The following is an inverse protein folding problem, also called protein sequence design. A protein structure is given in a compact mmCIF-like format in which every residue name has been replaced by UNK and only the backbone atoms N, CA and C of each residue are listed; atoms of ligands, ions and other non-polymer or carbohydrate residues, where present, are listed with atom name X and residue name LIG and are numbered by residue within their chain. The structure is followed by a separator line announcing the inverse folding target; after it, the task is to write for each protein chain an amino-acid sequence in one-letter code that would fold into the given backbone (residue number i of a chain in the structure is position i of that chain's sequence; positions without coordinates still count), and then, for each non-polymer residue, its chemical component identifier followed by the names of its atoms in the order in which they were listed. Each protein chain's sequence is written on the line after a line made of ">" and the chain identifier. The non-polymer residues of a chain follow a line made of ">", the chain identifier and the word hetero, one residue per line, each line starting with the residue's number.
data_IF_268281345576
#
_entry.id   IF_268281345576
#
_cell.length_a   1.000
_cell.length_b   1.000
_cell.length_c   1.000
_cell.angle_alpha   90.00
_cell.angle_beta   90.00
_cell.angle_gamma   90.00
#
_symmetry.space_group_name_H-M   'P 1'
#
loop_
_entity.id
_entity.type
_entity.pdbx_description
1 polymer ?
#
# COMPACT_ATOMS: atom_id res chain seq x y z
N UNK A 1 -24.53 15.98 13.53
CA UNK A 1 -23.17 16.27 13.55
C UNK A 1 -22.53 15.38 13.34
N UNK A 2 -21.32 15.44 12.25
CA UNK A 2 -20.25 14.32 11.28
C UNK A 2 -19.58 13.74 12.81
N UNK A 3 -18.92 14.45 13.57
CA UNK A 3 -17.70 13.88 14.47
C UNK A 3 -18.42 12.72 15.42
N UNK A 4 -18.84 12.16 15.37
CA UNK A 4 -19.94 11.04 16.22
C UNK A 4 -19.26 9.61 15.53
N UNK A 5 -18.42 9.66 14.29
CA UNK A 5 -17.94 8.46 13.14
C UNK A 5 -16.40 8.93 13.43
N UNK A 6 -15.61 9.85 13.82
CA UNK A 6 -14.29 9.87 14.27
C UNK A 6 -13.13 8.75 14.46
N UNK A 7 -12.38 8.08 13.71
CA UNK A 7 -11.45 7.74 14.45
C UNK A 7 -10.02 8.07 14.05
N UNK A 8 -9.21 8.52 15.30
CA UNK A 8 -8.13 8.99 15.42
C UNK A 8 -7.33 8.09 15.25
N UNK A 9 -6.06 7.87 14.34
CA UNK A 9 -5.26 7.22 14.67
C UNK A 9 -3.88 7.92 14.86
N UNK A 10 -2.55 7.66 15.81
CA UNK A 10 -1.93 8.68 15.68
C UNK A 10 -0.54 7.66 15.88
N UNK A 11 0.59 7.86 15.07
CA UNK A 11 1.80 7.13 15.16
C UNK A 11 2.68 8.06 15.91
N UNK A 12 3.52 7.19 17.29
CA UNK A 12 4.65 7.74 18.16
C UNK A 12 5.60 7.30 17.35
N UNK A 13 7.02 7.42 18.06
CA UNK A 13 8.49 7.10 18.31
C UNK A 13 8.69 5.51 18.94
N UNK A 14 9.02 4.95 18.78
CA UNK A 14 9.31 2.83 19.48
C UNK A 14 8.82 3.46 21.24
N UNK A 15 10.09 4.37 21.77
CA UNK A 15 10.65 4.64 22.73
C UNK A 15 9.78 6.06 23.15
N UNK A 16 8.93 6.24 22.98
CA UNK A 16 7.77 6.50 23.79
C UNK A 16 6.77 6.27 25.00
N UNK A 17 7.08 6.80 26.19
CA UNK A 17 6.45 6.52 27.23
C UNK A 17 4.77 6.50 26.68
N UNK A 18 4.29 5.77 27.24
CA UNK A 18 2.84 5.27 26.93
C UNK A 18 1.85 6.21 28.00
N UNK A 19 2.34 5.73 29.40
CA UNK A 19 1.69 6.40 30.30
C UNK A 19 2.06 7.94 30.24
N UNK A 20 3.19 8.44 30.15
CA UNK A 20 3.23 9.76 30.01
C UNK A 20 2.33 10.45 29.08
N UNK A 21 2.21 10.27 27.82
CA UNK A 21 1.26 10.42 26.72
C UNK A 21 0.06 10.32 26.90
N UNK A 22 -0.52 9.73 27.34
CA UNK A 22 -1.57 9.25 27.46
C UNK A 22 -2.90 9.90 28.60
N UNK A 23 -1.38 10.69 29.93
CA UNK A 23 -1.69 11.81 30.94
C UNK A 23 -1.63 13.05 30.40
N UNK A 24 -0.51 13.06 29.39
CA UNK A 24 -0.54 14.33 28.67
C UNK A 24 -1.88 14.71 27.99
N UNK A 25 -2.12 13.83 27.02
CA UNK A 25 -3.22 13.80 26.46
C UNK A 25 -4.53 14.72 27.37
N UNK A 26 -4.75 13.28 28.44
CA UNK A 26 -6.07 13.79 29.29
C UNK A 26 -5.99 15.15 29.95
N UNK A 27 -4.86 15.71 30.01
CA UNK A 27 -4.37 16.88 30.64
C UNK A 27 -5.27 17.66 29.65
N UNK A 28 -4.75 17.95 28.16
CA UNK A 28 -4.92 18.90 27.15
C UNK A 28 -6.44 18.71 26.67
N UNK A 29 -7.13 17.79 27.36
CA UNK A 29 -8.63 17.40 26.48
C UNK A 29 -9.36 17.50 27.79
N UNK A 30 -8.79 18.24 29.05
CA UNK A 30 -9.36 18.72 30.21
C UNK A 30 -10.31 17.42 30.89
N UNK A 31 -9.81 16.45 30.87
CA UNK A 31 -10.46 15.16 31.48
C UNK A 31 -10.71 13.83 30.82
N UNK A 32 -10.93 12.36 30.81
CA UNK A 32 -10.69 11.08 30.52
C UNK A 32 -10.61 11.11 29.11
N UNK A 33 -9.71 10.01 28.46
CA UNK A 33 -9.88 10.02 27.40
C UNK A 33 -10.86 8.95 26.72
N UNK A 34 -11.48 9.12 25.31
CA UNK A 34 -12.01 8.06 25.27
C UNK A 34 -11.78 6.86 24.69
N UNK A 35 -12.45 6.01 24.53
CA UNK A 35 -12.32 4.37 24.25
C UNK A 35 -10.96 4.09 24.01
N UNK A 36 -10.02 3.73 23.54
CA UNK A 36 -8.58 4.18 22.70
C UNK A 36 -8.05 2.82 23.16
N UNK A 37 -7.16 2.19 22.52
CA UNK A 37 -6.19 1.14 22.36
C UNK A 37 -4.68 1.61 21.84
N UNK A 38 -3.63 0.91 22.76
CA UNK A 38 -2.55 1.30 21.97
C UNK A 38 -1.78 0.30 21.81
N UNK A 39 -0.86 0.02 20.96
CA UNK A 39 -0.59 -1.20 20.47
C UNK A 39 1.10 -0.80 20.12
N UNK A 40 2.10 -1.62 20.29
CA UNK A 40 3.21 -1.34 19.70
C UNK A 40 3.65 -2.28 18.57
N UNK A 41 4.03 -1.22 17.54
CA UNK A 41 4.36 -1.29 16.21
C UNK A 41 5.69 -1.74 15.85
N UNK A 42 5.96 -2.81 15.65
CA UNK A 42 7.21 -3.48 15.53
C UNK A 42 7.73 -3.03 14.02
N UNK A 43 8.83 -2.53 14.25
CA UNK A 43 9.45 -2.10 12.89
C UNK A 43 9.74 -3.71 11.81
N UNK A 44 8.99 -3.27 10.83
CA UNK A 44 8.60 -4.34 9.99
C UNK A 44 9.41 -3.66 8.67
N UNK A 45 10.34 -4.57 7.66
CA UNK A 45 10.70 -4.16 6.47
C UNK A 45 9.33 -3.90 5.45
N UNK A 46 8.39 -3.45 5.81
CA UNK A 46 6.98 -2.94 5.29
C UNK A 46 7.18 -3.27 3.32
N UNK A 47 8.12 -2.78 3.34
CA UNK A 47 9.12 -2.36 1.83
C UNK A 47 9.52 -3.89 1.07
N UNK A 48 10.00 -5.03 2.43
CA UNK A 48 9.12 -6.57 1.89
C UNK A 48 8.79 -6.79 1.40
N UNK A 49 7.35 -6.53 2.97
CA UNK A 49 6.73 -7.37 3.03
C UNK A 49 5.68 -7.43 2.01
N UNK A 50 5.12 -5.76 0.87
CA UNK A 50 4.57 -5.84 -0.16
C UNK A 50 5.21 -6.24 -1.24
N UNK A 51 6.65 -6.77 -1.54
CA UNK A 51 7.36 -6.75 -2.58
C UNK A 51 6.93 -8.43 -2.64
N UNK A 52 6.89 -9.23 -1.69
CA UNK A 52 6.57 -10.42 -1.79
C UNK A 52 5.52 -10.48 -2.14
N UNK A 53 4.19 -9.42 -2.21
CA UNK A 53 2.97 -9.92 -2.48
C UNK A 53 2.69 -9.77 -4.00
N UNK A 54 3.74 -8.65 -4.43
CA UNK A 54 3.43 -8.51 -5.74
C UNK A 54 3.72 -9.64 -6.53
N UNK A 55 2.49 -10.33 -7.28
CA UNK A 55 2.43 -11.22 -8.48
C UNK A 55 2.32 -10.63 -9.89
N UNK A 56 3.05 -11.25 -11.00
CA UNK A 56 2.57 -10.74 -11.95
C UNK A 56 1.06 -10.70 -12.49
N UNK A 57 1.03 -9.80 -13.11
CA UNK A 57 -0.55 -9.05 -13.63
C UNK A 57 -0.59 -9.33 -14.91
N UNK A 58 -1.46 -10.18 -16.16
CA UNK A 58 -1.70 -9.53 -16.93
C UNK A 58 -3.25 -8.50 -17.39
N UNK A 59 -2.84 -7.55 -18.36
CA UNK A 59 -3.90 -6.45 -18.51
C UNK A 59 -3.79 -6.85 -20.27
N UNK A 60 -5.33 -6.66 -20.51
CA UNK A 60 -5.37 -7.00 -21.96
C UNK A 60 -5.45 -8.99 -21.97
N UNK A 61 -5.11 -8.79 -23.19
CA UNK A 61 -4.67 -10.47 -23.49
C UNK A 61 -3.37 -10.78 -23.75
N UNK A 62 -2.64 -9.66 -24.12
CA UNK A 62 -1.01 -10.54 -24.33
C UNK A 62 -0.09 -9.46 -23.48
N UNK A 63 -0.03 -8.51 -22.81
CA UNK A 63 0.69 -7.87 -21.87
C UNK A 63 0.19 -8.40 -21.03
N UNK A 64 2.01 -8.47 -20.27
CA UNK A 64 1.90 -8.81 -18.86
C UNK A 64 2.69 -7.59 -17.86
N UNK A 65 2.60 -7.43 -16.41
CA UNK A 65 4.31 -6.47 -16.03
C UNK A 65 4.26 -7.95 -14.78
N UNK A 66 5.91 -8.13 -15.17
CA UNK A 66 6.70 -9.20 -14.55
C UNK A 66 7.47 -8.33 -13.44
N UNK A 67 7.56 -8.63 -11.97
CA UNK A 67 8.51 -8.40 -11.52
C UNK A 67 9.68 -9.41 -11.67
N UNK A 68 11.06 -8.48 -11.23
CA UNK A 68 12.56 -9.62 -11.22
C UNK A 68 12.31 -10.69 -10.36
N UNK A 69 11.77 -10.65 -9.80
CA UNK A 69 11.76 -12.06 -8.95
C UNK A 69 10.55 -13.22 -9.64
N UNK A 70 10.18 -13.23 -10.39
CA UNK A 70 8.97 -13.65 -10.70
C UNK A 70 9.46 -14.47 -12.32
N UNK A 71 9.19 -15.29 -12.64
CA UNK A 71 9.08 -15.83 -13.99
C UNK A 71 7.79 -15.29 -14.63
N UNK A 72 8.28 -14.73 -15.88
CA UNK A 72 6.98 -14.69 -17.13
C UNK A 72 6.18 -15.69 -16.86
N UNK A 73 4.64 -15.43 -16.26
CA UNK A 73 3.80 -16.98 -17.02
C UNK A 73 3.57 -17.64 -18.12
N UNK A 74 3.55 -16.48 -19.47
CA UNK A 74 3.72 -16.76 -20.27
C UNK A 74 4.85 -15.79 -21.17
N UNK A 75 5.62 -17.03 -21.58
CA UNK A 75 6.86 -15.99 -21.90
C UNK A 75 7.00 -15.71 -23.75
N UNK A 76 5.89 -16.04 -23.98
CA UNK A 76 6.15 -16.07 -25.45
C UNK A 76 5.18 -14.72 -25.53
N UNK A 77 4.67 -13.97 -25.08
CA UNK A 77 3.81 -13.18 -24.18
C UNK A 77 4.85 -11.69 -24.43
N UNK A 78 3.94 -10.61 -24.08
CA UNK A 78 4.25 -9.06 -23.97
C UNK A 78 4.70 -9.18 -22.51
N UNK A 79 6.04 -9.18 -22.38
CA UNK A 79 6.68 -8.93 -20.47
C UNK A 79 7.20 -8.08 -20.33
N UNK A 80 6.47 -6.36 -19.40
CA UNK A 80 6.57 -5.32 -19.14
C UNK A 80 7.65 -6.09 -17.66
N UNK A 81 9.04 -6.14 -17.77
CA UNK A 81 9.55 -6.37 -16.19
C UNK A 81 9.78 -5.02 -15.69
N UNK A 82 8.85 -4.74 -14.66
CA UNK A 82 8.59 -3.93 -13.78
C UNK A 82 8.49 -4.20 -12.09
N UNK A 83 9.61 -3.86 -11.58
CA UNK A 83 9.49 -3.92 -10.18
C UNK A 83 8.51 -3.10 -9.43
N UNK A 84 7.81 -3.15 -8.51
CA UNK A 84 7.26 -2.48 -7.44
C UNK A 84 8.15 -1.59 -6.75
N UNK A 85 7.77 -0.14 -6.75
CA UNK A 85 8.80 0.86 -5.81
C UNK A 85 8.09 1.79 -5.61
N UNK A 86 8.60 3.00 -5.42
CA UNK A 86 8.32 4.67 -5.19
C UNK A 86 7.34 5.23 -5.85
N UNK A 87 7.97 4.14 -7.85
CA UNK A 87 6.88 5.08 -8.64
C UNK A 87 5.74 4.72 -9.30
N UNK A 88 4.80 5.59 -9.57
CA UNK A 88 3.78 5.19 -10.11
C UNK A 88 3.80 4.55 -11.05
N UNK A 89 2.75 3.29 -11.18
CA UNK A 89 2.74 3.09 -12.99
C UNK A 89 3.16 1.24 -13.21
N UNK A 90 2.75 0.92 -11.80
CA UNK A 90 3.07 -0.56 -11.70
C UNK A 90 1.62 -1.30 -12.53
N UNK A 91 0.60 -1.05 -12.30
CA UNK A 91 -0.72 -1.60 -12.87
C UNK A 91 -1.70 -2.17 -11.75
N UNK A 92 -1.23 -1.65 -10.34
CA UNK A 92 -1.79 -1.92 -9.23
C UNK A 92 -3.37 -0.75 -9.36
N UNK A 93 -2.94 0.35 -9.32
CA UNK A 93 -4.02 0.83 -9.94
C UNK A 93 -5.05 1.02 -10.85
N UNK A 94 -6.27 1.20 -10.54
CA UNK A 94 -7.00 1.23 -12.02
C UNK A 94 -7.09 2.03 -12.86
N UNK A 95 -6.63 3.34 -12.74
CA UNK A 95 -5.86 3.91 -14.16
C UNK A 95 -4.39 3.51 -15.01
N UNK A 96 -3.97 2.64 -14.44
CA UNK A 96 -2.51 2.64 -15.04
C UNK A 96 -3.33 1.07 -15.64
N UNK A 97 -3.97 0.01 -15.45
CA UNK A 97 -4.54 -1.11 -15.58
C UNK A 97 -5.76 -0.85 -16.66
N UNK A 98 -6.45 0.40 -17.08
CA UNK A 98 -7.19 0.32 -17.71
C UNK A 98 -6.59 1.07 -18.88
N UNK A 99 -5.67 1.96 -18.97
CA UNK A 99 -4.59 2.63 -20.03
C UNK A 99 -3.54 1.01 -20.43
N UNK A 100 -3.16 0.44 -19.57
CA UNK A 100 -2.38 -0.76 -20.59
C UNK A 100 -3.64 -1.81 -21.00
N UNK A 101 -4.71 -2.11 -20.79
CA UNK A 101 -5.71 -2.87 -21.27
C UNK A 101 -6.09 -2.31 -22.41
N UNK A 102 -6.09 -1.11 -22.86
CA UNK A 102 -6.52 -0.32 -23.68
C UNK A 102 -5.38 -0.61 -25.01
N UNK A 103 -4.20 -0.12 -24.63
CA UNK A 103 -2.89 -0.51 -25.52
C UNK A 103 -2.73 -1.65 -25.95
N UNK A 104 -3.02 -2.64 -24.93
CA UNK A 104 -2.68 -4.18 -25.54
C UNK A 104 -3.67 -4.30 -26.63
N UNK A 105 -4.83 -3.94 -26.64
CA UNK A 105 -5.81 -3.46 -27.57
C UNK A 105 -5.77 -3.14 -28.83
N UNK A 106 -4.42 -2.28 -28.86
CA UNK A 106 -3.90 -1.42 -30.23
C UNK A 106 -3.28 -1.76 -31.22
N UNK A 107 -4.00 -1.99 -32.57
CA UNK A 107 -2.81 -2.48 -33.93
C UNK A 107 -1.94 -1.34 -33.95
N UNK A 108 -0.91 -1.64 -33.64
CA UNK A 108 0.40 -0.68 -34.36
C UNK A 108 0.76 -1.08 -35.37
N UNK A 109 0.72 0.59 -36.24
CA UNK A 109 0.75 0.37 -37.75
C UNK A 109 2.02 -0.10 -37.76
#
# INVERSE_FOLDING_TARGET
>A
PLWSRTHLLALFEADTDETALLAHLALLTGGDLPEHHVEEIADQDWERSWMDNFQPMRFGRRLWIVPSWHAAPEPDAVNLLLDPGLAFGTGTHPTTALCLEWLDGQELA
#
